data_IF_056520911380
#
_entry.id   IF_056520911380
#
_cell.length_a   1.000
_cell.length_b   1.000
_cell.length_c   1.000
_cell.angle_alpha   90.00
_cell.angle_beta   90.00
_cell.angle_gamma   90.00
#
_symmetry.space_group_name_H-M   'P 1'
#
loop_
_entity.id
_entity.type
_entity.pdbx_description
1 polymer ?
#
# COMPACT_ATOMS: atom_id res chain seq x y z
N UNK A 1 -4.46 0.13 8.04
CA UNK A 1 -3.62 -0.26 6.57
C UNK A 1 -3.73 -0.64 6.33
N UNK A 2 -2.78 -1.92 6.39
CA UNK A 2 -2.34 -3.18 5.54
C UNK A 2 -3.45 -3.90 5.46
N UNK A 3 -4.03 -4.65 6.09
CA UNK A 3 -5.10 -5.36 5.52
C UNK A 3 -6.11 -4.93 4.33
N UNK A 4 -6.48 -3.23 4.37
CA UNK A 4 -7.28 -2.70 3.47
C UNK A 4 -6.83 -2.65 2.31
N UNK A 5 -5.00 -2.14 2.04
CA UNK A 5 -4.27 -2.69 0.70
C UNK A 5 -4.30 -4.03 0.73
N UNK A 6 -4.15 -4.85 1.43
CA UNK A 6 -4.23 -6.23 1.05
C UNK A 6 -5.83 -6.94 -0.04
N UNK A 7 -6.71 -6.40 0.98
CA UNK A 7 -8.23 -6.85 0.25
C UNK A 7 -8.33 -6.12 -1.58
N UNK A 8 -7.95 -4.87 -0.94
CA UNK A 8 -7.84 -3.88 -2.65
C UNK A 8 -7.18 -4.67 -3.60
N UNK A 9 -5.59 -5.08 -3.42
CA UNK A 9 -4.89 -5.94 -4.41
C UNK A 9 -5.30 -6.81 -4.77
N UNK A 10 -5.94 -7.83 -3.69
CA UNK A 10 -6.58 -9.16 -4.00
C UNK A 10 -8.12 -8.22 -4.94
N UNK A 11 -9.01 -7.40 -4.93
CA UNK A 11 -9.93 -7.39 -5.86
C UNK A 11 -9.52 -6.25 -7.02
N UNK A 12 -8.37 -5.84 -7.59
CA UNK A 12 -7.66 -5.62 -8.39
C UNK A 12 -7.16 -6.75 -9.06
N UNK A 13 -6.75 -7.58 -8.52
CA UNK A 13 -6.02 -8.79 -9.14
C UNK A 13 -7.01 -10.02 -10.00
N UNK A 14 -8.29 -9.38 -9.84
CA UNK A 14 -9.34 -10.29 -10.54
C UNK A 14 -9.83 -9.24 -11.30
N UNK A 15 -9.30 -8.01 -11.66
CA UNK A 15 -9.87 -6.99 -12.49
C UNK A 15 -9.68 -7.57 -14.19
N UNK A 16 -9.78 -7.02 -15.48
CA UNK A 16 -9.05 -7.13 -16.66
C UNK A 16 -7.83 -6.16 -16.43
N UNK A 17 -6.53 -6.18 -16.94
CA UNK A 17 -5.68 -5.53 -16.97
C UNK A 17 -5.75 -4.28 -18.39
N UNK A 18 -6.62 -3.42 -17.94
CA UNK A 18 -7.47 -2.31 -19.26
C UNK A 18 -7.38 -0.89 -17.72
N UNK A 19 -7.60 -0.12 -18.59
CA UNK A 19 -7.84 1.21 -18.27
C UNK A 19 -9.33 1.43 -17.65
N UNK A 20 -9.25 2.01 -16.29
CA UNK A 20 -8.47 2.28 -15.63
C UNK A 20 -7.85 1.64 -14.85
N UNK A 21 -7.92 -0.03 -14.38
CA UNK A 21 -7.82 -1.02 -13.43
C UNK A 21 -6.15 -0.49 -13.13
N UNK A 22 -4.78 -0.93 -14.19
CA UNK A 22 -4.04 -0.63 -14.43
C UNK A 22 -3.19 0.28 -13.27
N UNK A 23 -4.27 1.93 -13.41
CA UNK A 23 -3.75 2.45 -12.69
C UNK A 23 -3.42 2.92 -11.44
N UNK A 24 -4.95 2.00 -11.06
CA UNK A 24 -5.28 1.91 -9.74
C UNK A 24 -4.46 0.94 -9.28
N UNK A 25 -4.03 -0.12 -9.91
CA UNK A 25 -3.19 -1.30 -9.54
C UNK A 25 -1.39 -0.63 -8.82
N UNK A 26 -1.31 0.20 -9.99
CA UNK A 26 0.07 0.94 -9.93
C UNK A 26 0.06 1.54 -8.04
N UNK A 27 -0.99 2.45 -7.99
CA UNK A 27 -1.30 3.54 -6.97
C UNK A 27 -1.39 2.73 -6.00
N UNK A 28 -2.18 1.34 -5.81
CA UNK A 28 -1.78 0.61 -4.02
C UNK A 28 -1.07 -0.22 -4.07
N UNK A 29 -0.13 -1.13 -5.37
CA UNK A 29 1.60 -1.60 -4.87
C UNK A 29 2.69 -0.58 -4.63
N UNK A 30 2.60 0.71 -5.24
CA UNK A 30 3.15 2.12 -4.34
C UNK A 30 2.66 2.16 -2.81
N UNK A 31 1.67 2.51 -2.57
CA UNK A 31 1.09 2.61 -1.03
C UNK A 31 1.59 1.18 -0.70
N UNK A 32 1.43 0.15 -0.71
CA UNK A 32 1.82 -1.02 -0.37
C UNK A 32 3.37 -0.98 0.45
N UNK A 33 4.28 -1.17 -0.88
CA UNK A 33 5.40 -0.94 -0.14
C UNK A 33 6.19 0.09 0.48
N UNK A 34 5.27 1.69 0.14
CA UNK A 34 5.96 2.52 0.98
C UNK A 34 5.35 2.56 2.62
N UNK A 35 4.51 1.60 2.92
CA UNK A 35 4.09 1.55 3.94
C UNK A 35 5.12 0.22 4.93
N UNK A 36 5.97 -0.46 4.16
CA UNK A 36 6.89 -0.90 5.24
C UNK A 36 7.80 -0.09 4.89
N UNK A 37 8.60 1.09 4.43
CA UNK A 37 9.66 1.75 4.32
C UNK A 37 9.23 2.74 5.32
N UNK A 38 7.87 3.50 5.69
CA UNK A 38 7.30 4.42 6.39
C UNK A 38 7.39 4.00 7.61
N UNK A 39 7.03 2.76 7.83
CA UNK A 39 6.35 1.99 9.22
C UNK A 39 7.67 1.89 10.35
N UNK A 40 8.93 1.46 10.10
CA UNK A 40 10.12 1.88 10.66
C UNK A 40 10.56 3.29 10.91
N UNK A 41 10.30 4.25 9.96
CA UNK A 41 10.48 5.73 10.41
C UNK A 41 9.84 6.10 11.30
N UNK A 42 8.54 5.68 11.40
CA UNK A 42 7.79 6.11 12.31
C UNK A 42 8.16 5.82 13.52
N UNK A 43 7.83 4.62 13.50
CA UNK A 43 8.66 4.20 15.04
C UNK A 43 9.57 4.56 15.55
N UNK A 44 10.57 4.73 14.92
CA UNK A 44 11.68 5.69 15.28
C UNK A 44 11.78 6.69 15.84
N UNK A 45 11.06 7.76 14.80
CA UNK A 45 10.85 8.92 15.49
C UNK A 45 9.29 9.01 16.56
N UNK A 46 9.04 8.06 16.78
CA UNK A 46 8.00 8.04 18.04
C UNK A 46 8.91 7.77 19.49
N UNK A 47 9.37 6.69 19.36
CA UNK A 47 10.36 6.36 20.74
C UNK A 47 11.74 7.21 20.66
N UNK A 48 11.63 7.84 19.57
CA UNK A 48 12.66 9.52 19.71
C UNK A 48 12.03 10.55 20.48
N UNK A 49 10.46 10.74 20.42
CA UNK A 49 9.55 11.63 21.35
C UNK A 49 9.01 11.57 22.73
N UNK A 50 9.23 9.83 22.75
CA UNK A 50 8.91 9.52 24.13
C UNK A 50 10.21 9.75 25.14
#
# INVERSE_FOLDING_TARGET
MLLVNLILLTWIGARPAEEPFILTGQMLTISYFLYYLINPLLIKFWDKNI
#
